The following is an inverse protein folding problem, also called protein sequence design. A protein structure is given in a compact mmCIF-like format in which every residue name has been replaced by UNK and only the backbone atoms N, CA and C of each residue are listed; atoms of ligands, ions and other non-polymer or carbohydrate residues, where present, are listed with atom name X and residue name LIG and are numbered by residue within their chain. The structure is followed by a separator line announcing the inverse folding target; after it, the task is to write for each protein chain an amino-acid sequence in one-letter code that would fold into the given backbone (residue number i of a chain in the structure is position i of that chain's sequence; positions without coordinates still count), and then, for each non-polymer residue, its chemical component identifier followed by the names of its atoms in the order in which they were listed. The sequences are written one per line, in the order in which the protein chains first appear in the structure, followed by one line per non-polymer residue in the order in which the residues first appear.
data_IF_330547634552
#
_entry.id   IF_330547634552
#
_cell.length_a   1.000
_cell.length_b   1.000
_cell.length_c   1.000
_cell.angle_alpha   90.00
_cell.angle_beta   90.00
_cell.angle_gamma   90.00
#
_symmetry.space_group_name_H-M   'P 1'
#
loop_
_entity.id
_entity.type
_entity.pdbx_description
1 polymer ?
#
# COMPACT_ATOMS: atom_id res chain seq x y z
N UNK A 1 -19.44 -7.99 -4.75
CA UNK A 1 -18.25 -8.08 -5.77
C UNK A 1 -17.00 -9.06 -5.56
N UNK A 2 -16.62 -10.27 -5.74
CA UNK A 2 -15.76 -10.57 -5.29
C UNK A 2 -14.29 -11.00 -5.84
N UNK A 3 -13.76 -9.37 -5.22
CA UNK A 3 -12.42 -9.07 -5.56
C UNK A 3 -11.12 -10.21 -5.17
N UNK A 4 -10.83 -10.49 -6.08
CA UNK A 4 -9.55 -11.53 -5.45
C UNK A 4 -8.34 -10.33 -5.65
N UNK A 5 -7.33 -11.10 -4.38
CA UNK A 5 -6.48 -10.31 -3.97
C UNK A 5 -5.40 -10.68 -5.53
N UNK A 6 -4.54 -9.85 -6.11
CA UNK A 6 -3.62 -10.02 -7.10
C UNK A 6 -2.18 -10.26 -6.42
N UNK A 7 -1.47 -10.40 -6.31
CA UNK A 7 0.00 -10.73 -5.26
C UNK A 7 1.06 -9.96 -5.84
N UNK A 8 0.74 -10.02 -7.48
CA UNK A 8 1.30 -9.15 -8.37
C UNK A 8 1.39 -7.64 -8.48
N UNK A 9 0.28 -6.84 -7.74
CA UNK A 9 0.15 -5.44 -7.99
C UNK A 9 0.91 -4.88 -7.44
N UNK A 10 1.41 -3.42 -7.46
CA UNK A 10 1.95 -2.64 -7.74
C UNK A 10 2.37 -2.53 -5.83
N UNK A 11 1.23 -2.34 -4.81
CA UNK A 11 1.47 -2.36 -3.69
C UNK A 11 2.03 -3.81 -3.29
N UNK A 12 1.73 -4.94 -3.10
CA UNK A 12 2.22 -5.91 -2.66
C UNK A 12 3.84 -6.61 -3.31
N UNK A 13 4.37 -5.90 -4.48
CA UNK A 13 5.51 -5.76 -4.90
C UNK A 13 6.35 -4.27 -3.83
N UNK A 14 5.79 -3.50 -3.93
CA UNK A 14 6.18 -2.83 -2.46
C UNK A 14 6.39 -3.16 -0.82
N UNK A 15 5.41 -4.00 -0.78
CA UNK A 15 5.54 -4.89 0.40
C UNK A 15 6.20 -5.65 0.85
N UNK A 16 7.03 -6.35 -0.80
CA UNK A 16 7.67 -7.04 -0.62
C UNK A 16 9.34 -6.95 -0.98
N UNK A 17 9.38 -4.96 -0.83
CA UNK A 17 10.50 -4.56 -1.52
C UNK A 17 11.36 -4.86 -2.69
N UNK A 18 10.29 -5.04 -4.06
CA UNK A 18 10.94 -5.60 -4.94
C UNK A 18 11.13 -4.16 -6.06
N UNK A 19 10.12 -2.96 -5.33
CA UNK A 19 10.04 -2.14 -5.91
C UNK A 19 10.23 -0.91 -4.92
N UNK A 20 11.55 0.36 -4.71
CA UNK A 20 11.08 0.92 -3.73
C UNK A 20 10.78 2.22 -3.56
N UNK A 21 10.72 2.59 -2.87
CA UNK A 21 9.40 3.38 -1.90
C UNK A 21 10.19 4.62 -1.07
N UNK A 22 9.33 5.51 -0.83
CA UNK A 22 10.03 6.40 0.17
C UNK A 22 9.69 6.35 1.18
N UNK A 23 9.53 5.38 2.12
CA UNK A 23 9.19 5.06 3.86
C UNK A 23 9.13 6.39 4.51
N UNK A 24 8.13 6.89 4.87
CA UNK A 24 7.84 7.50 5.82
C UNK A 24 7.48 7.34 7.09
N UNK A 25 6.57 6.11 7.65
CA UNK A 25 6.77 5.31 8.38
C UNK A 25 6.53 4.14 8.40
N UNK A 26 6.39 2.65 8.81
CA UNK A 26 6.58 1.55 9.04
C UNK A 26 6.00 0.82 10.71
N UNK A 27 5.18 0.31 10.52
CA UNK A 27 4.21 -0.37 11.85
C UNK A 27 4.49 -1.87 11.59
N UNK A 28 3.94 -2.69 12.57
CA UNK A 28 3.46 -3.86 12.81
C UNK A 28 2.40 -4.35 11.06
N UNK A 29 1.31 -3.04 11.33
CA UNK A 29 0.27 -3.33 10.71
C UNK A 29 0.29 -2.47 8.69
N UNK A 30 0.81 -1.56 8.74
CA UNK A 30 1.07 -0.63 7.73
C UNK A 30 2.04 -0.29 7.52
N UNK A 31 2.02 0.35 6.28
CA UNK A 31 3.43 1.30 5.78
C UNK A 31 2.56 1.86 5.27
N UNK A 32 3.45 3.53 5.52
CA UNK A 32 3.16 4.65 4.84
C UNK A 32 4.47 5.67 4.16
N UNK A 33 4.00 5.73 2.85
CA UNK A 33 5.19 6.29 1.96
C UNK A 33 4.40 7.21 1.07
N UNK A 34 5.57 7.78 0.52
CA UNK A 34 5.36 9.24 -0.55
C UNK A 34 4.79 8.74 -1.61
N UNK A 35 3.86 9.50 -2.16
CA UNK A 35 3.24 9.09 -4.05
C UNK A 35 4.43 9.30 -5.00
N UNK A 36 4.56 8.94 -5.74
CA UNK A 36 5.57 9.12 -7.20
C UNK A 36 4.77 10.26 -7.83
N UNK A 37 3.59 10.40 -8.10
CA UNK A 37 2.55 11.13 -8.48
C UNK A 37 1.88 12.58 -7.51
N UNK A 38 2.66 13.36 -6.93
CA UNK A 38 1.88 13.93 -5.78
C UNK A 38 0.52 14.48 -6.03
N UNK A 39 -0.93 14.78 -5.65
CA UNK A 39 -1.29 15.56 -6.42
C UNK A 39 -1.15 17.17 -5.06
N UNK A 40 -0.59 17.13 -3.62
CA UNK A 40 -0.44 18.13 -3.06
C UNK A 40 1.24 18.60 -2.71
N UNK A 41 1.48 19.48 -1.67
CA UNK A 41 3.16 19.31 -1.48
C UNK A 41 3.84 18.34 -0.62
N UNK A 42 2.26 17.69 0.06
CA UNK A 42 2.70 16.41 0.94
C UNK A 42 1.95 15.27 0.22
N UNK A 43 2.15 14.26 0.04
CA UNK A 43 0.91 13.29 -0.27
C UNK A 43 1.45 11.65 -0.23
N UNK A 44 0.66 11.39 1.05
CA UNK A 44 1.58 10.06 2.08
C UNK A 44 0.19 8.95 1.42
N UNK A 45 0.64 7.96 0.79
CA UNK A 45 -0.27 6.86 0.72
C UNK A 45 0.32 5.82 2.08
N UNK A 46 -1.16 5.02 2.36
CA UNK A 46 -0.79 4.38 3.74
C UNK A 46 -1.78 2.77 2.74
N UNK A 47 -1.17 2.00 3.21
CA UNK A 47 -1.39 0.35 2.69
C UNK A 47 -1.58 -0.77 4.25
N UNK A 48 -2.16 -0.97 4.24
CA UNK A 48 -2.06 -2.33 5.21
C UNK A 48 -0.98 -3.63 4.67
N UNK A 49 -0.38 -4.57 5.43
CA UNK A 49 0.57 -4.45 5.07
C UNK A 49 0.11 -6.36 4.69
N UNK A 50 -1.05 -6.64 4.78
CA UNK A 50 -2.21 -8.10 4.35
C UNK A 50 -3.01 -7.78 2.95
N UNK A 51 -3.04 -8.86 2.17
CA UNK A 51 -3.60 -9.06 1.03
C UNK A 51 -5.71 -8.39 1.20
N UNK A 52 -4.76 -6.98 1.17
CA UNK A 52 -6.67 -6.38 1.65
C UNK A 52 -6.94 -6.00 -0.08
N UNK A 53 -8.40 -5.92 -0.82
CA UNK A 53 -8.71 -5.55 -2.31
C UNK A 53 -9.27 -4.44 -2.00
N UNK A 54 -10.59 -4.20 -0.50
CA UNK A 54 -10.64 -2.89 -0.47
C UNK A 54 -11.35 -2.72 1.37
N UNK A 55 -11.94 -2.11 1.57
CA UNK A 55 -12.47 -1.36 2.93
C UNK A 55 -13.26 -2.63 2.79
N UNK A 56 -14.31 -3.12 2.59
CA UNK A 56 -15.15 -4.44 2.75
C UNK A 56 -14.10 -5.26 3.50
N UNK A 57 -13.62 -5.80 3.05
CA UNK A 57 -12.37 -6.82 3.95
C UNK A 57 -12.31 -6.57 5.95
N UNK A 58 -12.81 -5.18 6.05
CA UNK A 58 -12.91 -4.66 7.25
C UNK A 58 -13.55 -4.72 8.18
N UNK A 59 -15.19 -5.13 7.66
CA UNK A 59 -16.32 -5.06 7.75
C UNK A 59 -17.07 -6.55 8.00
#
# INVERSE_FOLDING_TARGET
MGYSYDTNNVFAKILRREIPNKTVLETEHSLAFEDIDPQAPVHVLVIPKGPYVSLDHFT
#
